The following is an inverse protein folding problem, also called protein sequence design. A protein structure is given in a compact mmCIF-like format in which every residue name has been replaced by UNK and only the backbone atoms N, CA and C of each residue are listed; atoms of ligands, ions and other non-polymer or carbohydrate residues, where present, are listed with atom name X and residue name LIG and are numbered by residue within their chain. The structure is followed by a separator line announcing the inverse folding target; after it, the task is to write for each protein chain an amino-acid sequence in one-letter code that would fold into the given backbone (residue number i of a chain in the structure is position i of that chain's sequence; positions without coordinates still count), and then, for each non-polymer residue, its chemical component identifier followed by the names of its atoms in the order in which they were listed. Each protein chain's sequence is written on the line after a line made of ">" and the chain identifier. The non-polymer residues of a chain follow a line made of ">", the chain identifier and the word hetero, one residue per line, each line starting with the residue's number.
data_IF_674394790932
#
_entry.id   IF_674394790932
#
_cell.length_a   1.000
_cell.length_b   1.000
_cell.length_c   1.000
_cell.angle_alpha   90.00
_cell.angle_beta   90.00
_cell.angle_gamma   90.00
#
_symmetry.space_group_name_H-M   'P 1'
#
loop_
_entity.id
_entity.type
_entity.pdbx_description
1 polymer ?
#
# COMPACT_ATOMS: atom_id res chain seq x y z
N UNK A 1 10.86 -10.13 12.72
CA UNK A 1 10.18 -9.59 12.15
C UNK A 1 9.80 -7.65 12.25
N UNK A 2 10.78 -7.13 11.26
CA UNK A 2 10.06 -5.68 11.60
C UNK A 2 8.69 -5.26 11.71
N UNK A 3 7.93 -4.09 13.13
CA UNK A 3 6.65 -4.36 13.00
C UNK A 3 6.62 -3.16 11.56
N UNK A 4 4.91 -3.57 10.99
CA UNK A 4 4.44 -2.87 10.30
C UNK A 4 4.38 -1.54 10.51
N UNK A 5 4.58 -0.56 9.79
CA UNK A 5 3.96 0.94 9.50
C UNK A 5 2.73 1.18 8.91
N UNK A 6 2.17 1.64 9.93
CA UNK A 6 0.78 2.34 8.88
C UNK A 6 1.12 3.29 8.18
N UNK A 7 0.38 3.74 7.25
CA UNK A 7 0.48 4.71 6.64
C UNK A 7 -0.89 5.11 5.86
N UNK A 8 -1.66 6.51 5.90
CA UNK A 8 -2.57 7.02 5.28
C UNK A 8 -2.59 7.09 3.78
N UNK A 9 -3.61 6.85 3.20
CA UNK A 9 -3.48 7.68 1.66
C UNK A 9 -5.07 8.19 1.54
N UNK A 10 -5.37 9.35 0.78
CA UNK A 10 -6.71 9.44 0.34
C UNK A 10 -7.09 9.14 -0.98
N UNK A 11 -7.98 8.52 -1.58
CA UNK A 11 -7.88 8.01 -3.15
C UNK A 11 -9.85 8.29 -3.07
N UNK A 12 -9.64 8.56 -3.90
CA UNK A 12 -11.64 9.03 -4.41
C UNK A 12 -11.94 9.58 -3.59
N UNK A 13 -11.20 10.75 -3.00
CA UNK A 13 -11.85 11.55 -1.46
C UNK A 13 -11.71 10.74 -0.07
N UNK A 14 -12.05 9.59 -0.27
CA UNK A 14 -11.62 8.69 0.60
C UNK A 14 -10.29 8.17 1.34
N UNK A 15 -10.23 8.54 2.69
CA UNK A 15 -9.35 8.05 3.39
C UNK A 15 -8.79 6.61 3.64
N UNK A 16 -8.03 5.82 2.98
CA UNK A 16 -7.40 4.47 3.29
C UNK A 16 -6.09 4.18 4.03
N UNK A 17 -6.15 3.24 4.77
CA UNK A 17 -5.04 2.32 6.09
C UNK A 17 -4.08 1.73 4.98
N UNK A 18 -3.38 1.80 4.83
CA UNK A 18 -2.17 0.83 4.60
C UNK A 18 -1.13 0.63 5.61
N UNK A 19 -0.52 -0.61 5.07
CA UNK A 19 0.88 -0.85 6.49
C UNK A 19 1.49 -1.67 5.15
N UNK A 20 3.22 -1.33 5.85
CA UNK A 20 4.10 -1.36 5.13
C UNK A 20 5.25 -2.26 5.82
N UNK A 21 5.37 -3.31 5.32
CA UNK A 21 6.32 -3.93 6.40
C UNK A 21 7.62 -4.36 5.37
N UNK A 22 8.79 -4.63 6.37
CA UNK A 22 9.94 -4.74 5.91
C UNK A 22 10.00 -6.33 5.84
N UNK A 23 10.33 -7.13 4.39
CA UNK A 23 10.28 -8.18 3.82
C UNK A 23 11.26 -9.15 3.32
N UNK A 24 12.06 -9.36 3.91
CA UNK A 24 13.63 -9.72 3.77
C UNK A 24 14.44 -8.27 3.53
N UNK A 25 14.61 -8.69 2.15
CA UNK A 25 15.91 -7.27 1.22
C UNK A 25 14.76 -6.26 0.30
N UNK A 26 13.11 -6.57 0.98
CA UNK A 26 12.41 -5.78 0.11
C UNK A 26 11.43 -5.24 1.36
N UNK A 27 10.59 -4.35 0.46
CA UNK A 27 9.27 -3.80 1.66
C UNK A 27 8.16 -4.41 0.79
N UNK A 28 7.31 -4.97 1.77
CA UNK A 28 6.10 -5.08 1.32
C UNK A 28 4.72 -4.34 1.83
N UNK A 29 3.94 -3.52 1.04
CA UNK A 29 2.83 -2.74 1.33
C UNK A 29 1.66 -3.32 0.80
N UNK A 30 0.91 -3.45 1.71
CA UNK A 30 -0.36 -3.99 1.85
C UNK A 30 -1.94 -3.59 2.27
N UNK A 31 -3.02 -3.59 1.97
CA UNK A 31 -4.31 -2.47 2.33
C UNK A 31 -5.56 -2.96 1.94
N UNK A 32 -6.62 -3.10 2.42
CA UNK A 32 -8.01 -3.53 1.99
C UNK A 32 -8.14 -1.75 1.58
N UNK A 33 -8.70 -2.27 0.26
CA UNK A 33 -9.48 -0.88 -0.72
C UNK A 33 -10.52 -1.61 -1.93
N UNK A 34 -11.58 -0.90 -1.71
CA UNK A 34 -13.37 -1.21 -2.10
C UNK A 34 -13.13 -2.84 -2.18
N UNK A 35 -13.33 -3.58 -0.82
CA UNK A 35 -13.83 -4.76 -0.58
C UNK A 35 -12.44 -5.61 -1.01
N UNK A 36 -11.05 -5.34 -1.92
CA UNK A 36 -10.15 -5.84 -2.40
C UNK A 36 -8.95 -5.81 -1.47
N UNK A 37 -8.20 -6.79 -1.53
CA UNK A 37 -6.78 -6.55 -0.63
C UNK A 37 -5.70 -6.42 -2.27
N UNK A 38 -5.32 -5.25 -1.80
CA UNK A 38 -3.76 -4.84 -2.70
C UNK A 38 -2.69 -5.36 -1.78
N UNK A 39 -1.90 -5.74 -2.58
CA UNK A 39 -0.74 -6.24 -2.18
C UNK A 39 0.43 -6.31 -3.04
N UNK A 40 1.64 -4.84 -2.93
CA UNK A 40 2.84 -4.92 -3.64
C UNK A 40 4.00 -5.23 -3.16
N UNK A 41 4.86 -5.09 -3.63
CA UNK A 41 6.38 -5.13 -3.13
C UNK A 41 7.43 -4.05 -4.06
N UNK A 42 8.08 -3.41 -3.44
CA UNK A 42 9.10 -2.83 -4.08
C UNK A 42 10.60 -3.37 -2.78
N UNK A 43 11.62 -2.95 -3.37
CA UNK A 43 12.52 -2.54 -2.73
C UNK A 43 13.33 -1.14 -1.77
N UNK A 44 12.49 -0.46 -1.76
CA UNK A 44 12.17 0.38 -0.69
C UNK A 44 10.95 0.69 -0.28
N UNK A 45 10.59 1.25 1.10
CA UNK A 45 9.70 1.77 1.63
C UNK A 45 8.81 2.32 0.83
N UNK A 46 8.93 3.83 0.56
CA UNK A 46 8.49 4.52 -0.57
C UNK A 46 7.97 3.85 -1.62
N UNK A 47 8.71 3.34 -2.09
CA UNK A 47 8.69 2.28 -3.31
C UNK A 47 7.30 1.98 -3.45
N UNK A 48 6.92 0.84 -2.69
CA UNK A 48 5.91 0.13 -2.00
C UNK A 48 4.69 1.45 -1.43
N UNK A 49 4.95 1.85 -1.06
CA UNK A 49 3.76 2.67 -0.30
C UNK A 49 3.68 3.26 -1.93
N UNK A 50 4.40 3.93 -2.63
CA UNK A 50 3.85 4.50 -4.12
C UNK A 50 3.34 3.51 -5.13
N UNK A 51 3.99 2.38 -5.18
CA UNK A 51 3.13 1.03 -5.91
C UNK A 51 1.56 0.69 -5.50
N UNK A 52 1.56 0.87 -4.14
CA UNK A 52 0.34 1.00 -3.57
C UNK A 52 -0.76 1.75 -3.50
N UNK A 53 -0.43 2.90 -3.24
CA UNK A 53 -1.34 3.88 -3.79
C UNK A 53 -1.51 4.39 -5.19
N UNK A 54 -0.59 3.99 -6.01
CA UNK A 54 -1.03 3.52 -7.98
C UNK A 54 -1.98 2.87 -7.88
N UNK A 55 -1.77 1.42 -7.77
CA UNK A 55 -2.58 0.17 -8.00
C UNK A 55 -4.48 0.63 -6.95
N UNK A 56 -3.84 1.31 -6.23
CA UNK A 56 -5.43 1.47 -5.48
C UNK A 56 -6.35 2.77 -6.29
N UNK A 57 -5.35 3.99 -6.47
CA UNK A 57 -5.91 4.98 -7.79
C UNK A 57 -6.51 4.24 -8.84
N UNK A 58 -6.03 3.37 -9.53
CA UNK A 58 -6.19 2.64 -10.88
C UNK A 58 -7.32 1.74 -10.68
N UNK A 59 -7.72 1.12 -9.55
CA UNK A 59 -8.94 0.87 -9.41
C UNK A 59 -9.95 1.46 -8.67
N UNK A 60 -9.39 3.21 -8.62
CA UNK A 60 -10.99 3.93 -8.04
C UNK A 60 -11.45 4.38 -9.24
N UNK A 61 -10.40 5.02 -10.56
CA UNK A 61 -10.97 5.21 -11.64
C UNK A 61 -11.39 4.08 -12.25
N UNK A 62 -10.77 2.61 -12.31
CA UNK A 62 -11.79 1.58 -13.48
C UNK A 62 -13.28 1.37 -13.00
#
# INVERSE_FOLDING_TARGET
>A
MSAAVEFETQIDGELIKGWVVKDGSSYRAYGDFRGERIDVRNTTQSGAESKWRDKANHKANE
#
